data_IF_256584575999
#
_entry.id   IF_256584575999
#
_cell.length_a   1.000
_cell.length_b   1.000
_cell.length_c   1.000
_cell.angle_alpha   90.00
_cell.angle_beta   90.00
_cell.angle_gamma   90.00
#
_symmetry.space_group_name_H-M   'P 1'
#
loop_
_entity.id
_entity.type
_entity.pdbx_description
1 polymer ?
#
# COMPACT_ATOMS: atom_id res chain seq x y z
N UNK A 1 25.75 -23.88 25.08
CA UNK A 1 24.77 -24.16 25.86
C UNK A 1 24.95 -25.61 26.48
N UNK A 2 24.52 -25.46 27.60
CA UNK A 2 24.59 -26.74 28.72
C UNK A 2 23.98 -27.83 28.04
N UNK A 3 24.26 -29.20 28.16
CA UNK A 3 23.07 -30.45 28.08
C UNK A 3 22.42 -30.24 28.96
N UNK A 4 21.47 -30.49 28.89
CA UNK A 4 20.37 -30.78 29.99
C UNK A 4 20.89 -32.46 30.52
N UNK A 5 21.13 -32.81 31.73
CA UNK A 5 21.59 -33.27 32.95
C UNK A 5 20.87 -34.65 32.98
N UNK A 6 19.33 -34.55 32.50
CA UNK A 6 18.15 -35.69 32.89
C UNK A 6 17.76 -36.01 31.55
N UNK A 7 18.82 -36.72 30.77
CA UNK A 7 18.50 -37.38 29.45
C UNK A 7 18.14 -38.74 30.21
N UNK A 8 17.13 -39.44 29.20
CA UNK A 8 17.03 -41.02 29.17
C UNK A 8 18.09 -41.54 28.76
N UNK A 9 18.43 -42.77 29.74
CA UNK A 9 19.33 -43.74 29.14
C UNK A 9 18.99 -44.85 28.25
N UNK A 10 17.47 -45.26 28.06
CA UNK A 10 17.10 -45.98 27.33
C UNK A 10 17.41 -45.52 25.85
N UNK A 11 17.63 -45.89 24.45
CA UNK A 11 17.90 -45.92 23.45
C UNK A 11 16.44 -45.69 22.54
N UNK A 12 15.62 -46.36 23.11
CA UNK A 12 14.38 -46.39 22.42
C UNK A 12 13.37 -44.85 22.68
N UNK A 13 13.84 -44.51 23.97
CA UNK A 13 13.25 -43.02 24.46
C UNK A 13 14.05 -42.02 23.50
N UNK A 14 15.12 -41.87 23.60
CA UNK A 14 16.19 -41.03 22.94
C UNK A 14 15.97 -41.07 21.54
N UNK A 15 15.35 -41.73 20.26
CA UNK A 15 15.16 -42.17 19.74
C UNK A 15 13.86 -41.32 19.26
N UNK A 16 13.08 -41.44 20.30
CA UNK A 16 11.56 -40.72 20.08
C UNK A 16 11.79 -39.32 19.77
N UNK A 17 12.39 -39.29 21.21
CA UNK A 17 13.16 -36.99 21.85
C UNK A 17 13.10 -37.50 20.02
N UNK A 18 14.66 -37.76 19.49
CA UNK A 18 15.00 -37.32 18.55
C UNK A 18 14.30 -36.63 17.51
N UNK A 19 13.00 -38.07 16.96
CA UNK A 19 12.05 -37.86 16.21
C UNK A 19 11.45 -36.94 16.31
N UNK A 20 10.84 -36.11 17.40
CA UNK A 20 9.73 -35.07 18.09
C UNK A 20 10.49 -34.01 18.06
N UNK A 21 12.18 -33.77 18.13
CA UNK A 21 13.25 -32.43 18.17
C UNK A 21 13.25 -32.04 16.43
N UNK A 22 13.34 -33.20 15.86
CA UNK A 22 13.68 -33.11 14.25
C UNK A 22 12.66 -32.69 13.85
N UNK A 23 11.05 -33.04 13.93
CA UNK A 23 9.78 -32.42 13.63
C UNK A 23 9.46 -31.23 14.14
N UNK A 24 9.78 -30.55 15.28
CA UNK A 24 9.74 -29.52 15.30
C UNK A 24 10.73 -28.62 14.88
N UNK A 25 11.73 -28.79 14.75
CA UNK A 25 12.64 -27.93 14.27
C UNK A 25 12.59 -27.99 12.58
N UNK A 26 11.85 -28.46 11.94
CA UNK A 26 11.74 -28.68 11.08
C UNK A 26 10.24 -27.54 10.61
N UNK A 27 9.24 -27.77 11.64
CA UNK A 27 8.15 -26.82 12.14
C UNK A 27 8.82 -25.56 11.96
N UNK A 28 9.70 -25.05 13.02
CA UNK A 28 10.19 -24.01 13.26
C UNK A 28 10.76 -23.18 11.83
N UNK A 29 11.50 -24.13 11.03
CA UNK A 29 12.31 -23.65 9.92
C UNK A 29 11.36 -23.13 9.17
N UNK A 30 9.91 -23.46 8.91
CA UNK A 30 8.73 -23.23 8.09
C UNK A 30 8.55 -21.67 8.64
N UNK A 31 8.16 -21.76 10.02
CA UNK A 31 7.67 -20.39 10.38
C UNK A 31 8.91 -19.35 10.39
N UNK A 32 10.50 -19.75 10.18
CA UNK A 32 11.85 -18.59 10.22
C UNK A 32 11.33 -18.08 8.62
N UNK A 33 10.87 -19.13 7.52
CA UNK A 33 10.64 -18.83 5.87
C UNK A 33 9.55 -17.84 5.80
N UNK A 34 8.35 -18.45 6.84
CA UNK A 34 7.20 -17.45 6.20
C UNK A 34 7.58 -15.85 7.07
N UNK A 35 8.13 -15.71 7.95
CA UNK A 35 8.60 -14.62 9.14
C UNK A 35 9.62 -14.17 8.24
N UNK A 36 10.63 -14.22 7.30
CA UNK A 36 11.77 -13.63 6.61
C UNK A 36 10.40 -13.29 5.17
N UNK A 37 9.48 -13.67 4.56
CA UNK A 37 8.71 -13.36 3.71
C UNK A 37 8.34 -12.30 4.15
N UNK A 38 7.16 -12.48 5.17
CA UNK A 38 6.37 -11.24 5.80
C UNK A 38 7.41 -9.59 5.89
N UNK A 39 8.72 -10.15 6.38
CA UNK A 39 9.36 -9.28 6.81
C UNK A 39 9.84 -8.45 5.58
N UNK A 40 10.21 -9.24 4.59
CA UNK A 40 10.38 -8.93 3.12
C UNK A 40 9.58 -7.90 2.24
N UNK A 41 8.44 -8.39 2.01
CA UNK A 41 6.51 -7.62 1.87
C UNK A 41 6.62 -6.32 2.61
N UNK A 42 6.55 -6.25 4.15
CA UNK A 42 6.49 -5.13 4.55
C UNK A 42 7.67 -3.91 4.26
N UNK A 43 9.10 -4.59 4.63
CA UNK A 43 9.73 -3.94 4.46
C UNK A 43 10.01 -2.83 2.73
N UNK A 44 9.33 -3.76 1.19
CA UNK A 44 9.25 -3.15 0.37
C UNK A 44 8.17 -2.27 -0.20
N UNK A 45 6.87 -2.95 0.94
CA UNK A 45 5.68 -1.63 1.43
C UNK A 45 6.21 0.07 1.87
N UNK A 46 7.04 -0.38 3.07
CA UNK A 46 7.17 0.82 3.62
C UNK A 46 8.07 1.68 3.13
N UNK A 47 9.16 1.10 2.39
CA UNK A 47 10.31 1.39 1.67
C UNK A 47 10.89 1.09 0.29
N UNK A 48 10.35 0.92 -0.29
CA UNK A 48 10.37 0.49 -1.87
C UNK A 48 10.65 1.90 -2.49
N UNK A 49 9.32 2.78 -2.64
CA UNK A 49 9.55 4.09 -3.35
C UNK A 49 10.63 4.89 -2.81
N UNK A 50 11.45 4.63 -1.31
CA UNK A 50 12.18 5.40 -0.78
C UNK A 50 13.53 4.30 -1.16
N UNK A 51 13.64 3.32 -1.40
CA UNK A 51 14.95 2.35 -2.20
C UNK A 51 15.15 2.92 -3.49
N UNK A 52 13.88 3.26 -4.44
CA UNK A 52 14.10 3.38 -5.86
C UNK A 52 14.34 5.27 -6.45
N UNK A 53 14.42 5.66 -5.28
CA UNK A 53 14.86 7.07 -5.05
C UNK A 53 16.39 7.16 -4.63
N UNK A 54 16.21 6.29 -3.84
CA UNK A 54 17.93 6.57 -3.52
C UNK A 54 19.13 5.83 -4.29
N UNK A 55 19.89 6.23 -4.48
CA UNK A 55 21.30 5.34 -5.76
C UNK A 55 21.91 4.99 -5.19
N UNK A 56 21.42 3.45 -4.57
CA UNK A 56 22.73 2.57 -3.84
C UNK A 56 24.18 2.78 -5.02
N UNK A 57 25.09 2.41 -4.29
CA UNK A 57 26.64 2.38 -4.93
C UNK A 57 26.59 1.08 -5.16
N UNK A 58 25.89 -0.23 -5.01
CA UNK A 58 25.66 -1.09 -5.63
C UNK A 58 25.38 -1.59 -6.87
N UNK A 59 24.34 -0.69 -7.37
CA UNK A 59 23.34 -0.48 -8.24
C UNK A 59 23.26 0.76 -9.18
N UNK A 60 24.58 1.19 -9.97
CA UNK A 60 24.64 2.64 -10.49
C UNK A 60 23.53 2.68 -11.71
N UNK A 61 23.20 1.77 -12.18
CA UNK A 61 22.29 1.57 -13.71
C UNK A 61 20.80 2.52 -13.15
N UNK A 62 20.85 1.87 -11.80
CA UNK A 62 18.99 2.49 -11.75
C UNK A 62 19.41 4.21 -11.57
N UNK A 63 20.41 4.83 -11.34
CA UNK A 63 20.69 6.26 -11.06
C UNK A 63 20.56 7.15 -12.70
N UNK A 64 20.82 6.04 -13.65
CA UNK A 64 20.35 6.25 -15.39
C UNK A 64 19.00 6.31 -15.52
N UNK A 65 18.43 6.20 -15.13
CA UNK A 65 16.47 5.98 -15.09
C UNK A 65 15.80 6.62 -14.28
N UNK A 66 16.26 7.18 -13.09
CA UNK A 66 16.23 8.61 -12.26
C UNK A 66 16.55 9.88 -12.73
N UNK A 67 15.87 10.61 -13.67
CA UNK A 67 15.36 11.29 -13.69
C UNK A 67 15.19 12.47 -13.10
N UNK A 68 16.19 13.80 -12.58
CA UNK A 68 15.93 14.71 -11.54
C UNK A 68 14.53 15.08 -11.50
N UNK A 69 13.69 15.28 -10.76
CA UNK A 69 12.17 16.06 -10.72
C UNK A 69 12.42 17.15 -10.10
N UNK A 70 14.00 17.53 -9.92
CA UNK A 70 14.31 18.91 -9.47
C UNK A 70 15.53 19.02 -9.69
N UNK A 71 15.59 20.10 -10.84
CA UNK A 71 16.63 21.25 -10.90
C UNK A 71 17.26 22.00 -9.62
N UNK A 72 18.46 21.71 -9.62
CA UNK A 72 18.89 22.79 -8.37
C UNK A 72 18.98 24.25 -9.14
N UNK A 73 17.76 25.54 -8.70
CA UNK A 73 18.32 26.09 -9.08
C UNK A 73 19.32 27.06 -9.07
N UNK A 74 20.04 27.14 -10.00
CA UNK A 74 21.43 27.99 -9.78
C UNK A 74 20.59 29.57 -9.92
N UNK A 75 21.54 30.26 -8.58
CA UNK A 75 21.35 32.07 -8.63
C UNK A 75 21.62 32.36 -9.99
N UNK A 76 20.73 32.81 -10.88
CA UNK A 76 20.76 33.85 -12.33
C UNK A 76 21.25 34.93 -11.52
N UNK A 77 21.73 35.84 -11.66
CA UNK A 77 22.54 36.85 -11.73
C UNK A 77 21.54 37.72 -12.36
N UNK A 78 21.11 38.96 -12.30
CA UNK A 78 20.60 39.74 -13.35
C UNK A 78 20.52 39.72 -14.79
N UNK A 79 19.90 38.95 -15.30
CA UNK A 79 19.83 39.35 -16.72
C UNK A 79 17.62 40.01 -16.75
N UNK A 80 17.35 40.54 -17.67
CA UNK A 80 15.87 40.75 -17.59
C UNK A 80 15.20 39.83 -18.80
N UNK A 81 14.70 39.07 -17.79
CA UNK A 81 13.80 38.01 -18.97
C UNK A 81 12.87 37.82 -18.35
N UNK A 82 11.97 37.93 -19.45
CA UNK A 82 10.68 37.95 -19.80
C UNK A 82 9.40 36.66 -19.00
N UNK A 83 8.47 37.25 -18.29
CA UNK A 83 7.83 36.50 -17.57
C UNK A 83 7.06 35.38 -17.86
N UNK A 84 8.15 34.33 -17.58
CA UNK A 84 7.76 32.93 -17.77
C UNK A 84 6.63 32.18 -16.49
N UNK A 85 5.40 33.18 -16.63
CA UNK A 85 4.36 32.58 -15.37
C UNK A 85 4.54 31.15 -15.02
N UNK A 86 4.48 31.45 -13.62
CA UNK A 86 5.47 29.85 -12.65
C UNK A 86 4.10 29.14 -13.07
N UNK A 87 4.77 27.69 -13.05
CA UNK A 87 4.00 26.50 -13.47
C UNK A 87 2.91 25.87 -11.92
N UNK A 88 1.83 26.06 -12.48
CA UNK A 88 0.52 25.99 -11.54
C UNK A 88 0.71 24.60 -10.96
N UNK A 89 1.14 24.19 -9.73
CA UNK A 89 1.33 23.37 -9.17
C UNK A 89 -0.06 22.44 -9.32
N UNK A 90 0.37 21.34 -9.98
CA UNK A 90 -1.61 20.79 -9.90
C UNK A 90 -2.46 20.87 -9.37
N UNK A 91 -3.49 21.30 -9.31
CA UNK A 91 -4.28 21.61 -8.88
C UNK A 91 -5.45 20.66 -8.12
N UNK A 92 -6.40 20.89 -7.80
CA UNK A 92 -7.09 19.43 -7.13
C UNK A 92 -7.91 19.69 -8.77
N UNK A 93 -8.36 18.16 -8.64
CA UNK A 93 -9.01 17.46 -10.32
C UNK A 93 -10.64 18.77 -10.25
N UNK A 94 -10.21 18.87 -11.57
CA UNK A 94 -11.53 19.86 -11.89
C UNK A 94 -12.51 19.21 -11.50
N UNK A 95 -13.78 19.96 -11.23
CA UNK A 95 -15.39 18.71 -11.49
C UNK A 95 -15.31 18.29 -12.75
N UNK A 96 -16.09 17.44 -13.15
CA UNK A 96 -17.03 16.78 -14.10
C UNK A 96 -17.39 18.49 -14.88
N UNK A 97 -17.50 18.20 -16.34
CA UNK A 97 -17.89 19.35 -16.84
C UNK A 97 -19.63 19.40 -17.04
N UNK A 98 -20.36 20.14 -16.50
CA UNK A 98 -21.76 20.52 -15.89
C UNK A 98 -22.22 19.60 -17.58
N UNK A 99 -21.99 20.17 -18.62
CA UNK A 99 -23.00 19.40 -19.71
C UNK A 99 -22.88 17.67 -20.16
N UNK A 100 -22.34 16.90 -19.37
CA UNK A 100 -22.16 15.79 -19.00
C UNK A 100 -23.50 15.13 -17.93
N UNK A 101 -24.39 14.31 -19.34
CA UNK A 101 -25.55 13.80 -18.70
C UNK A 101 -25.28 13.19 -17.29
N UNK A 102 -25.99 13.91 -16.19
CA UNK A 102 -25.74 13.15 -14.95
C UNK A 102 -26.98 11.96 -14.55
N UNK A 103 -26.74 11.18 -13.60
CA UNK A 103 -27.50 9.95 -13.39
C UNK A 103 -27.23 9.75 -12.14
N UNK A 104 -28.72 10.35 -10.97
CA UNK A 104 -28.75 10.51 -10.07
C UNK A 104 -28.80 8.35 -9.01
N UNK A 105 -28.08 8.53 -8.35
CA UNK A 105 -28.08 6.90 -7.78
C UNK A 105 -27.64 7.41 -6.37
N UNK A 106 -29.26 7.49 -5.20
CA UNK A 106 -29.05 7.76 -4.06
C UNK A 106 -29.15 6.14 -3.69
N UNK A 107 -28.17 5.88 -2.52
CA UNK A 107 -27.45 4.94 -1.37
C UNK A 107 -28.31 4.99 -0.25
N UNK A 108 -29.62 4.66 0.10
CA UNK A 108 -30.20 4.88 0.70
C UNK A 108 -30.16 3.71 1.45
N UNK A 109 -30.30 3.28 3.09
CA UNK A 109 -30.57 2.54 4.23
C UNK A 109 -31.88 1.51 3.76
N UNK A 110 -32.12 0.36 3.85
CA UNK A 110 -33.16 -0.12 3.85
C UNK A 110 -34.23 -0.09 4.82
N UNK A 111 -36.04 -0.18 4.57
CA UNK A 111 -36.67 1.09 4.96
C UNK A 111 -36.76 -0.19 6.56
N UNK A 112 -36.30 -1.24 6.65
CA UNK A 112 -36.35 -1.63 8.00
C UNK A 112 -35.31 -0.98 8.72
N UNK A 113 -34.25 -0.58 8.46
CA UNK A 113 -32.96 0.05 8.85
C UNK A 113 -33.25 1.48 9.41
N UNK A 114 -34.23 2.28 8.58
CA UNK A 114 -34.69 3.48 8.78
C UNK A 114 -34.99 3.66 10.32
N UNK A 115 -35.48 2.70 11.03
CA UNK A 115 -36.49 2.77 12.72
C UNK A 115 -35.63 2.47 13.44
N UNK A 116 -35.47 3.26 14.30
CA UNK A 116 -34.68 3.27 15.81
C UNK A 116 -35.07 2.58 16.64
N UNK A 117 -34.68 1.41 17.54
CA UNK A 117 -34.92 0.86 18.86
C UNK A 117 -36.01 1.59 19.07
N UNK A 118 -36.05 2.50 19.73
CA UNK A 118 -37.16 3.95 19.96
C UNK A 118 -38.22 3.89 19.34
N UNK A 119 -38.92 3.42 18.16
CA UNK A 119 -39.63 3.38 16.80
C UNK A 119 -39.75 5.09 16.59
N UNK A 120 -39.01 5.66 16.55
CA UNK A 120 -38.46 6.66 16.00
C UNK A 120 -37.84 6.59 14.33
N UNK A 121 -37.96 7.48 13.01
CA UNK A 121 -37.51 7.12 12.35
C UNK A 121 -36.03 7.78 11.86
N UNK A 122 -35.20 7.40 11.65
CA UNK A 122 -33.65 7.88 11.59
C UNK A 122 -33.76 9.43 10.77
N UNK A 123 -33.12 10.20 10.98
CA UNK A 123 -32.87 11.69 10.10
C UNK A 123 -31.50 11.66 9.53
N UNK A 124 -31.81 12.44 8.74
CA UNK A 124 -30.09 12.31 7.72
C UNK A 124 -29.36 13.44 8.56
N UNK A 125 -28.06 13.00 8.80
CA UNK A 125 -27.47 13.83 9.82
C UNK A 125 -26.40 15.03 8.18
N UNK A 126 -25.52 13.79 7.17
CA UNK A 126 -24.95 14.46 6.46
C UNK A 126 -25.14 13.87 5.25
N UNK A 127 -24.79 14.69 4.46
CA UNK A 127 -24.62 13.54 3.02
C UNK A 127 -23.49 13.38 2.09
N UNK A 128 -22.87 12.35 1.90
CA UNK A 128 -21.61 11.78 0.76
C UNK A 128 -22.11 12.04 -1.10
N UNK A 129 -21.50 13.04 -1.53
CA UNK A 129 -21.59 12.92 -2.91
C UNK A 129 -20.63 12.93 -4.21
N UNK A 130 -20.68 11.85 -4.68
CA UNK A 130 -19.58 11.65 -5.37
C UNK A 130 -19.78 11.76 -6.53
N UNK A 131 -18.89 11.84 -7.88
CA UNK A 131 -19.91 12.11 -9.86
C UNK A 131 -18.42 10.59 -10.20
N UNK A 132 -18.93 10.10 -11.02
CA UNK A 132 -18.31 9.06 -11.81
C UNK A 132 -18.35 9.25 -12.84
N UNK A 133 -17.57 8.85 -13.91
CA UNK A 133 -18.07 8.55 -15.27
C UNK A 133 -18.33 7.21 -15.75
N UNK A 134 -19.43 7.09 -16.60
CA UNK A 134 -19.72 5.70 -17.05
C UNK A 134 -18.98 5.58 -18.63
N UNK A 135 -18.20 4.72 -18.90
CA UNK A 135 -17.29 5.16 -19.95
C UNK A 135 -17.61 3.24 -21.08
N UNK A 136 -18.32 3.97 -22.07
CA UNK A 136 -18.33 3.35 -22.62
C UNK A 136 -17.85 2.53 -23.75
N UNK A 137 -16.91 1.11 -23.46
CA UNK A 137 -15.79 1.22 -24.85
C UNK A 137 -16.08 1.20 -25.34
N UNK A 138 -14.62 1.99 -26.61
CA UNK A 138 -14.67 1.71 -27.94
C UNK A 138 -15.26 0.38 -28.97
N UNK A 139 -15.97 0.28 -29.83
CA UNK A 139 -16.58 -0.21 -30.54
C UNK A 139 -15.47 -0.67 -31.59
N UNK A 140 -14.73 -1.75 -32.43
CA UNK A 140 -14.44 -1.58 -33.61
C UNK A 140 -15.26 -2.42 -34.86
N UNK A 141 -14.84 -1.98 -35.55
CA UNK A 141 -16.02 -2.54 -36.77
C UNK A 141 -15.37 -3.17 -38.07
#
# INVERSE_FOLDING_TARGET
MSMPEDLPDDPVLLKQLLAQLLIERTADKGHIVDLKEQIKLLRDRLFGRKSEQTVEPNTPQLALFNEPESEPMLPVGDAEEEVVAPVKRRGKRKPLSADLPRIEVIHELPEHELTCACGCRKHVISEETSEQLDIVPMQIR
#
